data_IF_623945749479
#
_entry.id   IF_623945749479
#
_cell.length_a   1.000
_cell.length_b   1.000
_cell.length_c   1.000
_cell.angle_alpha   90.00
_cell.angle_beta   90.00
_cell.angle_gamma   90.00
#
_symmetry.space_group_name_H-M   'P 1'
#
loop_
_entity.id
_entity.type
_entity.pdbx_description
1 polymer ?
#
# COMPACT_ATOMS: atom_id res chain seq x y z
N UNK A 1 1.51 8.00 -10.98
CA UNK A 1 1.45 6.59 -10.52
C UNK A 1 2.45 5.38 -10.38
N UNK A 2 3.16 4.71 -11.48
CA UNK A 2 4.18 3.66 -11.43
C UNK A 2 5.49 3.59 -10.32
N UNK A 3 6.08 5.34 -10.81
CA UNK A 3 7.04 5.81 -10.04
C UNK A 3 6.79 5.96 -8.67
N UNK A 4 5.58 6.41 -8.60
CA UNK A 4 5.24 6.95 -7.18
C UNK A 4 4.73 5.66 -6.33
N UNK A 5 3.97 4.59 -6.71
CA UNK A 5 3.85 3.27 -6.32
C UNK A 5 5.21 2.54 -5.77
N UNK A 6 5.93 2.54 -6.80
CA UNK A 6 7.66 2.06 -6.78
C UNK A 6 8.43 2.26 -5.46
N UNK A 7 8.48 3.89 -5.12
CA UNK A 7 8.75 4.69 -4.20
C UNK A 7 7.97 4.23 -2.88
N UNK A 8 6.57 4.21 -3.13
CA UNK A 8 5.93 4.13 -1.89
C UNK A 8 6.13 2.97 -1.81
N UNK A 9 5.93 1.71 -2.28
CA UNK A 9 6.22 0.37 -1.86
C UNK A 9 7.67 0.31 -1.25
N UNK A 10 8.59 0.77 -1.80
CA UNK A 10 10.16 0.64 -1.58
C UNK A 10 9.52 1.50 0.00
N UNK A 11 9.27 2.28 0.02
CA UNK A 11 9.34 2.96 1.52
C UNK A 11 8.63 2.01 2.76
N UNK A 12 7.55 1.78 2.10
CA UNK A 12 6.66 0.39 2.95
C UNK A 12 7.50 -0.30 3.26
N UNK A 13 8.48 -1.13 2.84
CA UNK A 13 9.05 -2.18 2.88
C UNK A 13 10.74 -1.29 4.21
N UNK A 14 10.98 -0.44 3.73
CA UNK A 14 12.06 -0.12 4.61
C UNK A 14 11.28 0.32 6.44
N UNK A 15 9.85 0.76 6.21
CA UNK A 15 9.35 1.04 7.13
C UNK A 15 9.01 -0.40 8.19
N UNK A 16 9.08 -1.33 7.66
CA UNK A 16 9.02 -2.68 8.16
C UNK A 16 9.72 -3.10 8.71
N UNK A 17 11.24 -2.33 7.99
CA UNK A 17 12.53 -3.04 8.76
C UNK A 17 12.86 -2.21 9.98
N UNK A 18 11.86 -1.11 10.32
CA UNK A 18 12.68 0.18 10.79
C UNK A 18 12.09 -0.66 12.33
N UNK A 19 10.87 -1.49 12.75
CA UNK A 19 9.91 -1.49 14.12
C UNK A 19 10.63 -2.13 15.14
N UNK A 20 12.06 -2.46 14.84
CA UNK A 20 12.48 -3.83 15.58
C UNK A 20 13.33 -2.72 17.14
N UNK A 21 13.05 -1.54 16.94
CA UNK A 21 13.75 -0.85 17.74
C UNK A 21 12.99 0.36 18.54
N UNK A 22 12.70 -0.27 20.20
CA UNK A 22 12.71 0.83 21.63
C UNK A 22 10.96 0.54 22.39
N UNK A 23 11.99 -0.26 23.21
CA UNK A 23 10.50 -0.41 24.40
C UNK A 23 10.79 0.62 25.93
N UNK A 24 9.68 1.37 25.65
CA UNK A 24 9.78 2.26 26.35
C UNK A 24 8.23 2.80 27.37
N UNK A 25 8.04 2.11 28.55
CA UNK A 25 6.83 1.54 29.02
C UNK A 25 6.18 3.00 29.76
N UNK A 26 5.23 3.80 28.65
CA UNK A 26 4.45 4.65 29.07
C UNK A 26 3.09 4.21 28.72
N UNK A 27 1.97 3.76 29.22
CA UNK A 27 0.41 4.17 28.45
C UNK A 27 -0.19 4.72 27.87
N UNK A 28 0.29 5.51 26.84
CA UNK A 28 -0.37 6.10 25.81
C UNK A 28 -0.77 5.17 25.46
N UNK A 29 -2.04 5.59 24.52
CA UNK A 29 -2.60 5.32 23.29
C UNK A 29 -1.96 5.35 21.95
N UNK A 30 -1.63 4.51 21.47
CA UNK A 30 -0.48 4.13 20.17
C UNK A 30 -0.86 4.92 19.28
N UNK A 31 -1.82 5.97 19.22
CA UNK A 31 -2.38 7.43 18.27
C UNK A 31 -1.98 8.70 18.63
N UNK A 32 -1.53 8.46 19.86
CA UNK A 32 -0.97 9.89 20.15
C UNK A 32 0.38 9.88 20.70
N UNK A 33 1.17 8.62 20.16
CA UNK A 33 2.78 9.01 19.59
C UNK A 33 2.71 8.68 18.13
N UNK A 34 2.49 8.00 17.80
CA UNK A 34 2.49 8.19 16.45
C UNK A 34 1.17 8.67 15.36
N UNK A 35 0.72 9.92 15.08
CA UNK A 35 -0.14 9.97 14.83
C UNK A 35 -0.42 9.16 13.06
N UNK A 36 -1.30 8.52 12.92
CA UNK A 36 -1.28 8.23 11.17
C UNK A 36 -1.26 9.02 10.28
N UNK A 37 -0.23 9.02 9.82
CA UNK A 37 -0.30 10.09 8.33
C UNK A 37 -1.42 9.47 7.28
N UNK A 38 -1.64 11.24 7.02
CA UNK A 38 -2.85 11.13 6.04
C UNK A 38 -2.04 10.50 4.95
N UNK A 39 -3.23 9.61 4.41
CA UNK A 39 -2.95 8.77 2.70
C UNK A 39 -2.58 10.10 1.73
N UNK A 40 -1.59 10.29 0.86
CA UNK A 40 -1.06 10.68 -0.67
C UNK A 40 -2.31 10.27 -1.69
N UNK A 41 -2.64 11.18 -1.88
CA UNK A 41 -3.68 11.10 -3.02
C UNK A 41 -3.60 12.00 -4.13
N UNK A 42 -3.32 11.08 -5.28
CA UNK A 42 -2.78 11.73 -6.60
C UNK A 42 -3.92 12.40 -7.25
N UNK A 43 -4.93 12.85 -7.02
CA UNK A 43 -6.17 13.74 -6.81
C UNK A 43 -6.71 14.06 -5.62
N UNK A 44 -7.11 15.19 -5.41
CA UNK A 44 -8.01 15.41 -4.14
C UNK A 44 -9.43 14.87 -3.87
N UNK A 45 -9.73 14.63 -4.88
CA UNK A 45 -11.38 14.24 -4.80
C UNK A 45 -11.01 12.72 -4.28
N UNK A 46 -10.09 11.60 -4.40
CA UNK A 46 -10.05 9.97 -4.56
C UNK A 46 -10.26 10.23 -2.54
N UNK A 47 -10.79 8.67 -2.34
CA UNK A 47 -11.06 8.29 -1.62
C UNK A 47 -10.34 6.92 -1.27
N UNK A 48 -10.15 6.10 0.50
CA UNK A 48 -9.83 5.04 0.18
C UNK A 48 -10.75 4.09 -0.18
N UNK A 49 -10.26 3.11 -1.02
CA UNK A 49 -11.43 2.20 -1.58
C UNK A 49 -12.17 0.99 -0.57
N UNK A 50 -11.44 0.69 0.61
CA UNK A 50 -12.18 -0.51 1.38
C UNK A 50 -11.63 0.05 2.84
N UNK A 51 -12.11 -0.51 3.43
CA UNK A 51 -12.39 -0.43 4.67
C UNK A 51 -10.79 -0.76 5.67
N UNK A 52 -10.06 -0.04 6.29
CA UNK A 52 -8.70 -0.34 7.00
C UNK A 52 -8.89 -1.32 8.35
N UNK A 53 -8.14 -2.47 8.46
CA UNK A 53 -8.26 -3.27 9.61
C UNK A 53 -7.13 -2.43 10.98
N UNK A 54 -7.34 -3.14 11.58
CA UNK A 54 -6.78 -2.57 12.99
C UNK A 54 -5.41 -2.56 12.83
N UNK A 55 -4.75 -1.15 12.95
CA UNK A 55 -3.18 -1.18 12.67
C UNK A 55 -3.17 -0.90 11.17
N UNK A 56 -3.90 -1.17 10.13
CA UNK A 56 -3.46 -1.11 8.58
C UNK A 56 -3.57 0.74 9.27
N UNK A 57 -3.10 1.34 7.87
CA UNK A 57 -3.37 2.50 7.56
C UNK A 57 -3.21 2.45 5.69
N UNK A 58 -3.81 3.47 5.11
CA UNK A 58 -3.43 3.84 3.85
C UNK A 58 -2.40 4.44 3.74
N UNK A 59 -0.95 4.38 3.06
CA UNK A 59 -0.36 5.24 2.57
C UNK A 59 -0.51 6.34 1.06
N UNK A 60 -0.95 5.45 0.06
CA UNK A 60 -1.38 5.83 -1.69
C UNK A 60 -2.50 5.67 -1.40
N UNK A 61 -2.94 6.81 -2.60
CA UNK A 61 -4.50 6.20 -2.97
C UNK A 61 -3.66 7.07 -4.84
N UNK A 62 -3.81 6.03 -5.74
CA UNK A 62 -3.86 6.39 -6.95
C UNK A 62 -4.53 6.17 -8.32
N UNK A 63 -5.00 6.84 -9.25
CA UNK A 63 -5.70 6.37 -10.95
C UNK A 63 -4.99 5.81 -11.67
N UNK A 64 -5.05 4.42 -12.14
CA UNK A 64 -4.69 3.77 -13.33
C UNK A 64 -5.34 3.34 -14.55
N UNK A 65 -5.93 4.00 -15.73
CA UNK A 65 -7.03 3.98 -15.95
C UNK A 65 -8.03 3.33 -16.02
N UNK A 66 -9.09 2.53 -15.67
CA UNK A 66 -10.36 2.15 -14.79
C UNK A 66 -9.95 1.38 -13.91
N UNK A 67 -9.37 1.77 -13.00
CA UNK A 67 -8.72 1.15 -11.94
C UNK A 67 -8.69 2.36 -10.92
N UNK A 68 -8.71 1.99 -9.39
CA UNK A 68 -8.09 2.51 -8.27
C UNK A 68 -7.36 1.56 -7.63
N UNK A 69 -5.99 2.41 -7.75
CA UNK A 69 -4.54 1.73 -6.68
C UNK A 69 -4.66 2.42 -5.48
N UNK A 70 -4.71 1.52 -4.32
CA UNK A 70 -4.17 1.78 -2.88
C UNK A 70 -3.84 0.99 -2.46
N UNK A 71 -1.80 1.46 -1.63
CA UNK A 71 -1.49 0.74 -0.73
C UNK A 71 -1.55 1.38 0.47
N UNK A 72 -1.59 0.40 0.83
CA UNK A 72 -1.83 0.49 2.80
C UNK A 72 -0.47 -0.39 3.44
N UNK A 73 -0.15 -0.40 4.80
CA UNK A 73 1.09 -0.88 5.25
C UNK A 73 0.92 -2.07 5.45
N UNK A 74 -0.20 -2.49 4.96
CA UNK A 74 -0.86 -4.13 5.28
C UNK A 74 -0.77 -4.83 3.43
N UNK A 75 -1.63 -3.98 2.76
CA UNK A 75 -1.85 -4.53 1.35
C UNK A 75 -1.72 -3.89 0.50
N UNK A 76 -1.63 -4.42 -1.31
CA UNK A 76 -1.88 -3.68 -2.22
C UNK A 76 -3.14 -4.04 -2.26
N UNK A 77 -4.35 -3.22 -2.90
CA UNK A 77 -5.62 -2.74 -3.44
C UNK A 77 -5.88 -2.16 -4.45
N UNK A 78 -6.08 -3.11 -5.88
CA UNK A 78 -6.33 -2.44 -7.01
C UNK A 78 -8.33 -3.06 -7.29
N UNK A 79 -8.69 -1.69 -7.24
CA UNK A 79 -10.39 -1.67 -7.25
C UNK A 79 -10.57 -1.31 -9.35
N UNK A 80 -10.99 -2.29 -10.05
CA UNK A 80 -11.40 -2.27 -10.63
C UNK A 80 -13.18 -2.13 -10.97
N UNK A 81 -13.73 -1.19 -12.22
CA UNK A 81 -14.92 -1.21 -12.14
C UNK A 81 -15.76 -2.54 -11.52
N UNK A 82 -15.28 -3.86 -11.90
CA UNK A 82 -16.12 -5.17 -11.90
C UNK A 82 -15.73 -6.20 -10.70
N UNK A 83 -14.14 -5.97 -10.58
CA UNK A 83 -13.78 -6.62 -9.70
C UNK A 83 -12.83 -5.96 -8.74
N UNK A 84 -11.83 -6.73 -7.81
CA UNK A 84 -11.27 -6.20 -6.43
C UNK A 84 -9.81 -6.91 -6.73
N UNK A 85 -8.33 -6.95 -6.48
CA UNK A 85 -7.50 -7.75 -6.17
C UNK A 85 -6.77 -7.00 -5.45
N UNK A 86 -6.98 -7.68 -3.82
CA UNK A 86 -5.87 -7.92 -2.82
C UNK A 86 -4.62 -8.34 -2.48
N UNK A 87 -4.04 -8.02 -2.42
CA UNK A 87 -2.65 -8.64 -1.99
C UNK A 87 -1.97 -8.06 -1.27
N UNK A 88 -1.47 -9.12 0.23
CA UNK A 88 -0.60 -8.91 1.37
C UNK A 88 0.52 -8.61 0.79
N UNK A 89 1.29 -7.53 1.55
CA UNK A 89 2.71 -7.02 0.83
C UNK A 89 3.22 -8.44 0.98
N UNK A 90 3.36 -8.71 2.43
CA UNK A 90 4.17 -10.18 2.30
C UNK A 90 4.20 -10.93 1.54
N UNK A 91 3.03 -11.29 0.68
CA UNK A 91 3.08 -11.98 -0.54
C UNK A 91 3.86 -11.74 -2.05
N UNK A 92 4.11 -10.26 -1.83
CA UNK A 92 4.50 -9.79 -2.99
C UNK A 92 6.07 -10.53 -3.30
N UNK A 93 6.35 -11.24 -4.00
CA UNK A 93 7.86 -11.44 -4.44
C UNK A 93 8.68 -10.44 -5.49
N UNK A 94 7.94 -9.48 -6.33
CA UNK A 94 8.14 -9.03 -7.05
C UNK A 94 7.34 -7.40 -7.98
N UNK A 95 7.93 -6.67 -7.99
CA UNK A 95 7.12 -5.57 -8.75
C UNK A 95 7.80 -4.86 -10.04
N UNK A 96 7.12 -5.04 -11.27
CA UNK A 96 8.15 -4.53 -12.24
C UNK A 96 7.20 -4.11 -12.90
N UNK A 97 7.73 -2.70 -13.31
CA UNK A 97 7.25 -2.13 -14.44
C UNK A 97 7.69 -1.98 -15.82
N UNK A 98 6.84 -3.01 -16.80
CA UNK A 98 7.71 -3.58 -17.74
C UNK A 98 7.24 -2.28 -19.10
N UNK A 99 6.34 -1.50 -19.01
CA UNK A 99 6.07 -0.56 -19.90
C UNK A 99 5.71 0.93 -18.75
N UNK A 100 5.53 1.45 -19.52
CA UNK A 100 5.17 2.89 -18.83
C UNK A 100 3.68 2.79 -18.56
N UNK A 101 2.81 2.03 -18.70
CA UNK A 101 1.22 1.48 -18.64
C UNK A 101 1.31 0.65 -17.93
N UNK A 102 2.26 -0.32 -17.92
CA UNK A 102 2.00 -1.93 -16.97
C UNK A 102 2.54 -2.02 -15.98
N UNK A 103 1.87 -2.32 -14.27
CA UNK A 103 2.08 -2.74 -13.54
C UNK A 103 2.36 -4.64 -13.36
N UNK A 104 3.30 -5.06 -13.09
CA UNK A 104 3.73 -6.61 -13.18
C UNK A 104 3.50 -7.02 -11.83
N UNK A 105 3.00 -7.41 -11.16
CA UNK A 105 3.44 -8.19 -9.57
C UNK A 105 3.17 -9.22 -9.47
N UNK A 106 4.54 -10.09 -9.22
CA UNK A 106 4.55 -11.58 -8.93
C UNK A 106 4.23 -11.46 -7.59
N UNK A 107 3.55 -12.80 -6.82
CA UNK A 107 3.32 -13.58 -5.90
C UNK A 107 4.34 -14.46 -5.40
N UNK A 108 4.48 -14.84 -3.97
CA UNK A 108 4.87 -16.11 -3.84
C UNK A 108 4.64 -17.57 -3.72
N UNK A 109 3.01 -17.47 -4.37
CA UNK A 109 2.39 -18.39 -4.52
C UNK A 109 1.95 -18.70 -5.80
N UNK A 110 3.19 -17.60 -6.92
CA UNK A 110 2.90 -18.15 -8.17
C UNK A 110 1.73 -17.51 -8.97
N UNK A 111 0.82 -16.54 -8.31
CA UNK A 111 0.42 -15.91 -8.83
C UNK A 111 0.94 -14.42 -10.10
N UNK A 112 0.33 -13.90 -10.52
CA UNK A 112 0.47 -12.96 -11.23
C UNK A 112 -0.67 -11.63 -11.59
N UNK A 113 -0.48 -10.66 -10.93
CA UNK A 113 -1.29 -9.47 -11.26
C UNK A 113 -0.90 -8.77 -12.17
N UNK A 114 -1.74 -8.33 -13.08
CA UNK A 114 -1.08 -7.40 -14.23
C UNK A 114 -2.14 -6.76 -14.59
#
# INVERSE_FOLDING_TARGET
FLVTLRLSYKRALLSVQEEEGQQSLECIQANQIFPKKSPVLEEENMQVPFPELHGEFTEYVGRAEDAIIAMSNYRLHIKFKESVVNVPLQLIECVECRDMFQLHVTCKDCKVVR
#
